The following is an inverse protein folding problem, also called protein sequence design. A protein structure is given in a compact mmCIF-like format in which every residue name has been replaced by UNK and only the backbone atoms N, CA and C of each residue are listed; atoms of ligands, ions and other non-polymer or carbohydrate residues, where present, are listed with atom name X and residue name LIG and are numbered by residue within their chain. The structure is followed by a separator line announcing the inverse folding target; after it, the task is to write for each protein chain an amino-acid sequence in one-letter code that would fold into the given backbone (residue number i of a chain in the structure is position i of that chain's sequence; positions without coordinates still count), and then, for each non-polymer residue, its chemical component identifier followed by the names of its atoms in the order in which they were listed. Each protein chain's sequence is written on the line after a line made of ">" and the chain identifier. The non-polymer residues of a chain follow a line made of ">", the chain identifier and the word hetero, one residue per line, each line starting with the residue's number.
data_IF_818937086507
#
_entry.id   IF_818937086507
#
_cell.length_a   1.000
_cell.length_b   1.000
_cell.length_c   1.000
_cell.angle_alpha   90.00
_cell.angle_beta   90.00
_cell.angle_gamma   90.00
#
_symmetry.space_group_name_H-M   'P 1'
#
loop_
_entity.id
_entity.type
_entity.pdbx_description
1 polymer ?
#
# COMPACT_ATOMS: atom_id res chain seq x y z
N UNK A 1 -24.11 12.24 -6.73
CA UNK A 1 -24.44 11.07 -6.40
C UNK A 1 -23.25 10.63 -5.62
N UNK A 2 -23.71 10.28 -3.93
CA UNK A 2 -22.11 10.27 -3.17
C UNK A 2 -21.89 8.58 -3.82
N UNK A 3 -20.34 8.87 -3.66
CA UNK A 3 -19.66 7.24 -3.91
C UNK A 3 -19.73 6.84 -2.54
N UNK A 4 -20.39 5.51 -3.24
CA UNK A 4 -20.50 4.17 -1.98
C UNK A 4 -18.92 3.68 -1.76
N UNK A 5 -18.36 4.48 -0.82
CA UNK A 5 -17.55 3.71 -0.26
C UNK A 5 -17.74 2.28 0.32
N UNK A 6 -17.10 1.09 -0.16
CA UNK A 6 -17.57 0.00 0.74
C UNK A 6 -16.19 -0.11 1.18
N UNK A 7 -16.35 -0.19 2.35
CA UNK A 7 -15.58 -0.26 3.58
C UNK A 7 -15.78 -1.60 4.24
N UNK A 8 -14.57 -2.51 3.63
CA UNK A 8 -14.65 -3.86 4.29
C UNK A 8 -14.09 -3.74 5.62
N UNK A 9 -14.28 -3.85 6.63
CA UNK A 9 -14.21 -3.88 8.06
C UNK A 9 -13.97 -5.19 8.53
N UNK A 10 -12.60 -5.42 8.04
CA UNK A 10 -12.09 -7.02 8.64
C UNK A 10 -11.76 -7.06 9.38
N UNK A 11 -12.86 -7.39 10.88
CA UNK A 11 -12.74 -8.23 12.07
C UNK A 11 -11.12 -9.11 12.07
N UNK A 12 -10.24 -9.13 13.00
CA UNK A 12 -9.26 -9.66 12.31
C UNK A 12 -9.46 -10.28 14.04
N UNK A 13 -9.86 -11.92 14.21
CA UNK A 13 -9.38 -12.39 15.46
C UNK A 13 -8.27 -13.02 15.45
N UNK A 14 -7.82 -12.90 16.61
CA UNK A 14 -6.32 -12.87 17.25
C UNK A 14 -6.78 -13.94 18.42
N UNK A 15 -6.29 -15.56 18.54
CA UNK A 15 -6.07 -16.31 19.16
C UNK A 15 -4.63 -15.99 20.24
N UNK A 16 -4.64 -15.57 21.31
CA UNK A 16 -3.62 -15.13 22.04
C UNK A 16 -3.58 -16.28 23.45
N UNK A 17 -2.14 -17.12 23.33
CA UNK A 17 -1.55 -17.97 23.99
C UNK A 17 -1.88 -18.08 25.98
N UNK A 18 -2.31 -19.09 26.26
CA UNK A 18 -2.52 -18.48 27.83
C UNK A 18 -0.93 -18.66 28.62
N UNK A 19 -0.39 -17.32 28.84
CA UNK A 19 0.67 -17.34 29.97
C UNK A 19 0.07 -17.94 31.26
N UNK A 20 0.80 -19.19 31.46
CA UNK A 20 0.81 -20.04 33.20
C UNK A 20 1.65 -18.98 33.69
N UNK A 21 1.29 -17.97 34.49
CA UNK A 21 1.92 -17.49 35.38
C UNK A 21 1.03 -18.16 36.51
N UNK A 22 1.21 -18.72 37.88
CA UNK A 22 0.34 -19.32 38.45
C UNK A 22 1.12 -17.79 39.85
N UNK A 23 0.26 -17.11 39.58
CA UNK A 23 0.09 -15.83 40.99
C UNK A 23 -0.90 -15.43 41.45
N UNK A 24 -1.19 -16.24 42.92
CA UNK A 24 -2.29 -15.75 43.49
C UNK A 24 -3.30 -14.77 43.60
N UNK A 25 -3.85 -13.59 43.03
CA UNK A 25 -4.81 -13.17 42.88
C UNK A 25 -5.82 -13.45 41.80
N UNK A 26 -7.42 -13.67 42.29
CA UNK A 26 -8.27 -13.90 41.39
C UNK A 26 -8.65 -12.25 40.74
N UNK A 27 -8.23 -12.52 39.28
CA UNK A 27 -8.68 -11.61 38.62
C UNK A 27 -9.18 -12.46 37.30
N UNK A 28 -10.12 -12.41 37.01
CA UNK A 28 -11.27 -12.61 36.17
C UNK A 28 -10.16 -12.40 34.59
N UNK A 29 -9.56 -13.32 33.83
CA UNK A 29 -9.26 -12.93 32.69
C UNK A 29 -10.23 -12.32 31.82
N UNK A 30 -10.07 -11.14 31.63
CA UNK A 30 -10.33 -10.00 30.87
C UNK A 30 -9.85 -10.20 29.62
N UNK A 31 -10.43 -10.52 28.38
CA UNK A 31 -9.99 -10.70 27.06
C UNK A 31 -10.13 -9.04 26.58
N UNK A 32 -9.46 -8.84 26.11
CA UNK A 32 -9.15 -7.12 25.55
C UNK A 32 -9.15 -7.69 23.99
N UNK A 33 -10.57 -7.83 23.82
CA UNK A 33 -10.56 -7.38 22.23
C UNK A 33 -9.73 -6.11 21.57
N UNK A 34 -8.56 -6.04 20.86
CA UNK A 34 -8.10 -5.08 19.91
C UNK A 34 -8.33 -5.00 18.50
N UNK A 35 -9.23 -4.61 17.82
CA UNK A 35 -9.94 -4.70 16.83
C UNK A 35 -8.82 -3.68 16.72
N UNK A 36 -7.60 -4.51 15.88
CA UNK A 36 -7.14 -2.94 14.49
C UNK A 36 -7.63 -3.42 12.86
N UNK A 37 -8.60 -2.22 12.67
CA UNK A 37 -9.16 -2.13 11.63
C UNK A 37 -8.49 -1.69 10.96
N UNK A 38 -7.93 -2.26 10.01
CA UNK A 38 -7.20 -1.95 8.91
C UNK A 38 -8.23 -1.37 7.25
N UNK A 39 -8.40 -0.19 7.26
CA UNK A 39 -9.18 0.36 6.42
C UNK A 39 -8.18 0.31 4.99
N UNK A 40 -8.89 -0.50 3.81
CA UNK A 40 -8.29 -0.76 2.88
C UNK A 40 -9.51 -0.49 1.86
N UNK A 41 -9.36 0.13 0.24
CA UNK A 41 -10.85 -0.43 -0.54
C UNK A 41 -10.46 -1.12 -1.48
N UNK A 42 -10.68 -2.05 -1.00
CA UNK A 42 -10.86 -3.78 -1.98
C UNK A 42 -12.21 -3.58 -3.36
N UNK A 43 -12.86 -2.89 -2.97
CA UNK A 43 -13.93 -2.64 -4.53
C UNK A 43 -13.66 -3.54 -5.60
N UNK A 44 -12.08 -2.63 -6.08
CA UNK A 44 -12.06 -3.66 -7.66
C UNK A 44 -11.97 -4.90 -7.25
N UNK A 45 -11.82 -5.97 -6.05
CA UNK A 45 -11.45 -7.12 -6.48
C UNK A 45 -12.50 -7.88 -6.57
N UNK A 46 -14.04 -7.19 -6.64
CA UNK A 46 -15.46 -7.59 -6.40
C UNK A 46 -15.50 -8.64 -5.87
N UNK A 47 -15.44 -9.12 -4.37
CA UNK A 47 -15.54 -10.25 -3.26
C UNK A 47 -14.67 -11.33 -4.15
N UNK A 48 -13.37 -11.17 -4.30
CA UNK A 48 -12.95 -12.30 -4.85
C UNK A 48 -11.70 -12.14 -3.86
N UNK A 49 -11.56 -11.19 -2.94
CA UNK A 49 -10.22 -11.00 -1.97
C UNK A 49 -10.12 -12.09 -0.83
N UNK A 50 -9.21 -12.44 -0.64
CA UNK A 50 -9.48 -12.97 0.69
C UNK A 50 -7.99 -12.48 1.50
N UNK A 51 -8.05 -11.88 2.98
CA UNK A 51 -6.52 -11.73 3.83
C UNK A 51 -6.08 -13.63 3.49
N UNK A 52 -5.03 -13.47 3.57
CA UNK A 52 -3.90 -14.69 3.87
C UNK A 52 -2.59 -14.75 4.77
N UNK A 53 -2.72 -13.79 5.20
CA UNK A 53 -1.36 -13.18 6.22
C UNK A 53 -1.45 -11.67 6.61
N UNK A 54 -1.28 -11.40 8.60
CA UNK A 54 -1.59 -10.04 8.86
C UNK A 54 -0.50 -9.80 9.91
N UNK A 55 -0.22 -9.51 10.04
CA UNK A 55 0.83 -8.74 11.58
C UNK A 55 0.60 -7.03 11.58
N UNK A 56 1.05 -6.37 12.31
CA UNK A 56 1.29 -5.05 12.32
C UNK A 56 2.53 -4.29 12.03
N UNK A 57 2.71 -5.16 10.64
CA UNK A 57 3.83 -4.59 9.61
C UNK A 57 3.34 -5.09 8.48
N UNK A 58 2.64 -5.72 7.77
CA UNK A 58 1.75 -6.21 6.92
C UNK A 58 0.26 -6.78 6.97
N UNK A 59 0.37 -6.93 5.26
CA UNK A 59 -1.16 -7.20 5.46
C UNK A 59 -0.99 -7.65 4.05
N UNK A 60 -1.48 -9.38 3.76
CA UNK A 60 -1.38 -9.91 2.61
C UNK A 60 -3.00 -10.46 2.14
N UNK A 61 -3.21 -9.98 0.97
CA UNK A 61 -4.33 -10.12 0.06
C UNK A 61 -4.37 -11.52 -0.75
N UNK A 62 -4.83 -12.11 -1.47
CA UNK A 62 -4.76 -13.01 -2.30
C UNK A 62 -6.25 -12.63 -3.26
N UNK A 63 -6.29 -13.70 -3.75
CA UNK A 63 -7.50 -14.18 -5.30
C UNK A 63 -6.92 -15.93 -5.04
N UNK A 64 -8.20 -16.47 -4.02
CA UNK A 64 -8.37 -17.73 -3.69
C UNK A 64 -6.93 -17.62 -2.36
N UNK A 65 -6.04 -18.85 -3.02
CA UNK A 65 -5.20 -18.76 -2.26
C UNK A 65 -3.72 -18.55 -2.81
N UNK A 66 -4.03 -17.55 -3.57
CA UNK A 66 -2.61 -17.49 -4.07
C UNK A 66 -2.63 -15.60 -4.18
N UNK A 67 -1.13 -15.29 -3.61
CA UNK A 67 -1.08 -13.83 -2.93
C UNK A 67 -1.12 -13.28 -4.39
N UNK A 68 -1.82 -11.48 -3.77
CA UNK A 68 -2.16 -10.81 -4.76
C UNK A 68 -1.48 -9.42 -4.61
N UNK A 69 -1.82 -9.32 -3.43
CA UNK A 69 -1.75 -7.58 -2.86
C UNK A 69 -1.25 -7.44 -1.60
N UNK A 70 0.12 -7.01 -1.32
CA UNK A 70 1.06 -6.66 -0.41
C UNK A 70 0.46 -4.79 0.22
N UNK A 71 -0.01 -4.88 1.49
CA UNK A 71 0.15 -3.70 2.38
C UNK A 71 1.29 -3.63 3.34
N UNK A 72 2.25 -3.35 2.94
CA UNK A 72 3.41 -3.21 3.97
C UNK A 72 3.88 -1.71 5.03
N UNK A 73 3.87 -1.69 5.98
CA UNK A 73 4.54 -0.60 6.28
C UNK A 73 6.13 -0.61 6.18
N UNK A 74 7.33 0.45 6.72
CA UNK A 74 8.40 0.26 6.12
C UNK A 74 9.27 -0.70 7.12
N UNK A 75 9.07 -0.93 8.11
CA UNK A 75 9.41 -2.39 9.09
C UNK A 75 9.02 -3.71 8.68
N UNK A 76 8.52 -3.80 7.61
CA UNK A 76 8.32 -5.44 6.64
C UNK A 76 9.36 -5.95 6.36
N UNK A 77 9.08 -7.11 6.51
CA UNK A 77 10.65 -7.96 6.27
C UNK A 77 9.58 -9.13 5.34
N UNK A 78 10.30 -9.06 4.11
CA UNK A 78 9.69 -10.62 3.61
C UNK A 78 9.87 -12.02 4.24
N UNK A 79 11.02 -11.92 4.97
CA UNK A 79 12.29 -13.07 6.02
C UNK A 79 10.65 -13.10 6.68
N UNK A 80 9.73 -12.67 7.45
CA UNK A 80 8.62 -12.68 7.96
C UNK A 80 7.50 -13.36 7.23
N UNK A 81 7.64 -13.82 6.16
CA UNK A 81 6.18 -14.23 5.62
C UNK A 81 6.50 -15.86 6.06
N UNK A 82 4.73 -16.46 6.06
CA UNK A 82 4.88 -17.56 5.96
C UNK A 82 6.23 -18.48 4.06
N UNK A 83 6.24 -19.86 4.45
CA UNK A 83 6.47 -20.20 3.46
C UNK A 83 5.85 -20.54 2.04
N UNK A 84 4.56 -21.22 2.49
CA UNK A 84 3.81 -20.96 1.28
C UNK A 84 3.76 -19.50 0.45
N UNK A 85 3.40 -18.28 1.26
CA UNK A 85 3.58 -17.17 0.55
C UNK A 85 4.72 -16.64 0.41
N UNK A 86 5.55 -16.74 0.91
CA UNK A 86 6.64 -16.40 0.47
C UNK A 86 7.47 -17.02 -1.14
N UNK A 87 7.23 -18.81 -0.99
CA UNK A 87 6.91 -18.84 -2.46
C UNK A 87 6.21 -18.67 -3.68
N UNK A 88 5.74 -17.59 -3.56
CA UNK A 88 4.47 -17.29 -4.79
C UNK A 88 4.81 -15.73 -4.24
N UNK A 89 5.41 -15.05 -3.44
CA UNK A 89 5.64 -13.82 -3.27
C UNK A 89 5.77 -13.22 -4.87
N UNK A 90 6.21 -13.13 -5.54
CA UNK A 90 6.59 -12.91 -6.99
C UNK A 90 5.24 -12.82 -7.85
N UNK A 91 3.94 -13.52 -7.42
CA UNK A 91 2.56 -13.03 -8.01
C UNK A 91 2.01 -11.73 -7.59
N UNK A 92 2.64 -11.17 -6.41
CA UNK A 92 2.22 -9.99 -6.03
C UNK A 92 2.16 -8.91 -7.26
N UNK A 93 0.78 -8.14 -7.48
CA UNK A 93 0.60 -7.42 -8.72
C UNK A 93 0.24 -6.12 -8.17
N UNK A 94 -0.01 -5.49 -6.37
CA UNK A 94 -0.21 -4.66 -6.01
C UNK A 94 0.59 -4.80 -4.42
N UNK A 95 1.31 -3.68 -4.56
CA UNK A 95 1.72 -2.85 -3.71
C UNK A 95 1.12 -1.56 -2.96
N UNK A 96 0.60 -1.37 -1.36
CA UNK A 96 0.73 0.00 -0.78
C UNK A 96 1.65 -0.26 0.33
N UNK A 97 2.48 0.42 -0.05
CA UNK A 97 3.28 1.49 1.52
C UNK A 97 2.63 2.82 1.92
N UNK A 98 2.50 2.24 3.26
CA UNK A 98 2.23 3.27 4.09
C UNK A 98 3.07 3.72 5.40
N UNK A 99 3.05 4.62 6.28
CA UNK A 99 3.84 4.54 7.37
C UNK A 99 3.40 3.75 8.59
N UNK A 100 2.39 3.79 8.41
CA UNK A 100 2.00 3.22 9.70
C UNK A 100 0.44 2.21 9.42
N UNK A 101 0.18 1.40 10.02
CA UNK A 101 -1.66 0.75 10.42
C UNK A 101 -1.96 1.60 11.56
N UNK A 102 -1.67 2.06 12.30
CA UNK A 102 -1.96 2.70 13.73
C UNK A 102 -3.30 3.76 12.89
N UNK A 103 -4.46 3.91 13.96
CA UNK A 103 -4.97 4.81 14.17
C UNK A 103 -4.84 6.02 14.69
N UNK A 104 -3.80 6.17 15.57
CA UNK A 104 -3.42 7.11 16.17
C UNK A 104 -2.67 8.76 15.45
N UNK A 105 -3.89 9.57 15.29
CA UNK A 105 -3.12 10.34 14.49
C UNK A 105 -1.62 11.09 14.11
N UNK A 106 -1.06 10.94 15.10
CA UNK A 106 0.45 11.58 14.90
C UNK A 106 1.10 10.65 14.49
N UNK A 107 0.80 9.10 14.23
CA UNK A 107 1.68 8.23 13.55
C UNK A 107 0.94 8.27 12.10
N UNK A 108 -0.05 8.76 12.08
CA UNK A 108 -0.30 8.61 10.36
C UNK A 108 0.52 9.68 9.79
N UNK A 109 0.78 10.78 10.25
CA UNK A 109 1.50 12.08 9.52
C UNK A 109 2.96 11.81 9.22
N UNK A 110 2.97 10.90 9.94
CA UNK A 110 4.83 10.06 9.57
C UNK A 110 5.57 10.04 8.22
N UNK A 111 5.80 10.95 7.76
CA UNK A 111 6.47 10.13 6.25
C UNK A 111 7.48 9.52 6.55
N UNK A 112 7.45 8.56 5.54
CA UNK A 112 8.35 7.37 5.58
C UNK A 112 9.51 7.36 4.37
N UNK A 113 10.24 6.79 3.96
CA UNK A 113 11.15 6.27 2.95
C UNK A 113 10.65 4.89 2.05
N UNK A 114 10.86 5.22 1.03
CA UNK A 114 10.42 3.77 0.17
C UNK A 114 11.54 2.52 0.69
N UNK A 115 11.12 1.74 1.35
CA UNK A 115 11.96 0.86 1.48
C UNK A 115 12.46 -0.42 0.53
N UNK A 116 13.94 -0.86 0.85
CA UNK A 116 14.22 -2.00 -0.34
C UNK A 116 13.24 -2.97 -0.30
N UNK A 117 12.64 -3.48 0.65
CA UNK A 117 11.86 -4.31 0.29
C UNK A 117 10.46 -4.22 -1.41
N UNK A 118 10.55 -3.05 -1.27
CA UNK A 118 9.24 -2.84 -2.56
C UNK A 118 10.09 -3.24 -4.04
N UNK A 119 11.55 -3.85 -3.95
CA UNK A 119 12.18 -3.51 -5.28
C UNK A 119 12.35 -5.63 -5.29
N UNK A 120 11.66 -6.12 -4.18
CA UNK A 120 11.50 -7.76 -4.36
C UNK A 120 10.37 -7.71 -5.42
N UNK A 121 9.18 -7.31 -5.34
CA UNK A 121 8.08 -7.59 -6.32
C UNK A 121 8.11 -6.85 -7.25
N UNK A 122 9.19 -7.87 -8.27
CA UNK A 122 9.22 -7.79 -9.67
C UNK A 122 7.82 -7.76 -10.77
N UNK A 123 6.89 -8.13 -10.72
CA UNK A 123 5.72 -8.33 -11.46
C UNK A 123 4.79 -7.45 -10.79
N UNK A 124 4.88 -6.15 -9.29
CA UNK A 124 3.88 -5.45 -9.49
C UNK A 124 3.76 -4.19 -10.12
N UNK A 125 2.77 -4.16 -10.49
CA UNK A 125 2.39 -3.21 -11.65
C UNK A 125 1.59 -1.93 -10.97
N UNK A 126 0.99 -1.99 -10.15
CA UNK A 126 0.60 -0.86 -9.28
C UNK A 126 1.22 -0.70 -7.69
N UNK A 127 1.54 0.35 -7.89
CA UNK A 127 2.32 0.98 -6.70
C UNK A 127 1.68 2.16 -6.17
N UNK A 128 0.66 2.15 -4.62
CA UNK A 128 0.45 3.04 -4.10
C UNK A 128 1.58 3.40 -2.80
N UNK A 129 1.98 4.41 -3.11
CA UNK A 129 3.06 5.37 -1.89
C UNK A 129 1.96 6.46 -0.47
N UNK A 130 1.85 6.04 0.27
CA UNK A 130 0.73 6.98 1.06
C UNK A 130 1.99 6.99 2.11
N UNK A 131 1.91 8.79 2.35
CA UNK A 131 2.58 9.50 3.43
C UNK A 131 4.57 8.84 2.95
N UNK A 132 4.82 8.93 1.92
CA UNK A 132 6.33 8.53 1.90
C UNK A 132 6.54 10.00 0.87
N UNK A 133 8.15 9.86 1.33
CA UNK A 133 8.95 10.93 0.91
C UNK A 133 9.88 10.01 -0.65
N UNK A 134 9.51 11.07 -1.83
CA UNK A 134 9.80 10.27 -3.70
C UNK A 134 11.56 10.59 -3.42
N UNK A 135 12.17 11.02 -2.42
CA UNK A 135 13.75 10.98 -2.81
C UNK A 135 14.49 9.34 -3.34
N UNK A 136 13.59 8.38 -3.01
CA UNK A 136 13.97 7.14 -3.49
C UNK A 136 12.91 6.84 -4.27
N UNK A 137 12.42 7.30 -5.75
CA UNK A 137 11.49 6.88 -6.25
C UNK A 137 12.09 6.45 -7.63
N UNK A 138 13.54 6.56 -7.44
CA UNK A 138 14.30 5.85 -8.95
C UNK A 138 14.71 4.36 -8.11
N UNK A 139 14.33 4.05 -7.10
CA UNK A 139 14.67 2.54 -6.57
C UNK A 139 13.63 1.50 -7.31
N UNK A 140 12.74 2.66 -7.97
CA UNK A 140 11.38 1.45 -8.63
C UNK A 140 11.95 1.44 -10.31
N UNK A 141 12.74 1.67 -10.46
CA UNK A 141 13.19 1.75 -12.21
C UNK A 141 12.87 0.72 -12.60
N UNK A 142 13.32 -0.19 -11.89
CA UNK A 142 13.69 -1.93 -12.80
C UNK A 142 12.30 -2.29 -12.49
N UNK A 143 11.33 -2.16 -12.02
CA UNK A 143 9.35 -2.87 -11.99
C UNK A 143 9.27 -2.58 -13.20
N UNK A 144 8.23 -3.03 -13.13
CA UNK A 144 7.29 -3.24 -14.24
C UNK A 144 6.03 -2.49 -13.69
N UNK A 145 6.19 -1.09 -13.24
CA UNK A 145 5.21 -0.59 -12.83
C UNK A 145 4.03 0.06 -13.70
N UNK A 146 3.05 0.25 -14.07
CA UNK A 146 1.80 0.70 -14.59
C UNK A 146 1.85 1.64 -14.36
N UNK A 147 1.04 1.26 -12.43
CA UNK A 147 0.04 2.24 -12.30
C UNK A 147 0.75 2.96 -10.79
N UNK A 148 1.07 4.35 -10.82
CA UNK A 148 1.80 4.91 -9.51
C UNK A 148 0.89 5.60 -9.01
N UNK A 149 0.52 5.98 -7.44
CA UNK A 149 -0.21 6.81 -6.84
C UNK A 149 0.33 7.21 -5.62
N UNK A 150 0.32 8.51 -5.75
CA UNK A 150 0.61 9.10 -4.58
C UNK A 150 0.08 9.87 -4.04
N UNK A 151 0.33 9.59 -2.59
CA UNK A 151 -0.90 10.26 -2.01
C UNK A 151 0.47 10.82 -0.14
N UNK A 152 -0.54 12.32 0.20
CA UNK A 152 0.47 12.53 1.23
C UNK A 152 2.03 12.55 0.99
N UNK A 153 2.61 12.91 -0.04
CA UNK A 153 3.72 12.62 -0.36
C UNK A 153 4.49 13.98 -0.27
N UNK A 154 6.26 13.61 0.01
CA UNK A 154 6.41 14.83 -0.02
C UNK A 154 7.97 14.30 -0.85
N UNK A 155 8.80 15.59 -1.27
CA UNK A 155 10.08 15.76 -2.26
C UNK A 155 10.66 16.63 -1.78
N UNK A 156 12.44 16.84 -2.83
CA UNK A 156 13.17 17.89 -2.57
C UNK A 156 13.12 17.79 -3.98
N UNK A 157 12.77 19.06 -4.72
CA UNK A 157 13.30 19.18 -6.47
C UNK A 157 12.76 17.97 -7.06
N UNK A 158 11.70 18.86 -8.10
CA UNK A 158 11.12 19.04 -9.32
C UNK A 158 11.42 17.86 -10.40
N UNK A 159 13.29 18.17 -10.32
CA UNK A 159 13.85 17.97 -11.34
C UNK A 159 14.13 16.13 -11.27
N UNK A 160 14.27 15.94 -9.44
CA UNK A 160 14.53 15.02 -9.48
C UNK A 160 13.59 13.81 -8.95
N UNK A 161 12.25 14.21 -9.05
CA UNK A 161 10.70 13.69 -8.90
C UNK A 161 10.71 13.27 -10.56
N UNK A 162 10.68 13.87 -11.26
CA UNK A 162 10.74 14.01 -13.23
C UNK A 162 11.29 12.60 -13.80
N UNK A 163 12.69 13.17 -13.07
CA UNK A 163 13.89 12.26 -13.89
C UNK A 163 13.96 10.76 -13.18
N UNK A 164 13.56 10.26 -12.21
CA UNK A 164 12.85 9.24 -11.89
C UNK A 164 11.48 8.85 -11.99
N UNK A 165 10.67 9.29 -12.46
CA UNK A 165 9.48 9.04 -13.19
C UNK A 165 9.81 8.66 -14.33
N UNK A 166 10.56 9.20 -15.51
CA UNK A 166 11.54 8.85 -17.03
C UNK A 166 11.96 7.30 -16.45
N UNK A 167 11.91 6.93 -15.58
CA UNK A 167 13.03 5.70 -15.27
C UNK A 167 12.25 4.47 -15.32
N UNK A 168 10.81 4.89 -15.17
CA UNK A 168 9.25 4.07 -14.96
C UNK A 168 9.08 3.72 -16.63
N UNK A 169 9.69 2.85 -16.80
CA UNK A 169 9.51 2.29 -18.48
C UNK A 169 7.85 2.04 -19.12
N UNK A 170 7.55 1.52 -18.00
CA UNK A 170 6.35 1.06 -18.21
C UNK A 170 5.32 1.40 -17.66
N UNK A 171 5.10 2.36 -17.36
CA UNK A 171 4.31 3.93 -16.34
C UNK A 171 3.39 3.94 -17.59
N UNK A 172 1.91 3.63 -17.02
CA UNK A 172 1.12 4.45 -18.07
C UNK A 172 -0.07 5.89 -17.12
N UNK A 173 0.05 5.33 -15.90
CA UNK A 173 -0.79 6.65 -14.80
C UNK A 173 -0.10 6.67 -14.07
N UNK A 174 -0.52 8.04 -13.28
CA UNK A 174 0.03 8.49 -12.71
C UNK A 174 -1.60 9.09 -11.65
N UNK A 175 -1.74 8.20 -10.74
CA UNK A 175 -2.43 9.04 -9.36
C UNK A 175 -2.20 10.29 -8.52
N UNK A 176 -2.62 10.85 -8.39
CA UNK A 176 -1.96 12.09 -6.62
C UNK A 176 -2.82 13.06 -6.46
N UNK A 177 -2.94 13.28 -5.01
CA UNK A 177 -4.16 14.10 -4.35
C UNK A 177 -2.89 15.79 -4.08
N UNK A 178 -3.27 16.54 -3.50
CA UNK A 178 -2.69 17.75 -3.20
C UNK A 178 -1.60 18.12 -2.97
N UNK A 179 -0.71 17.19 -2.60
CA UNK A 179 0.94 17.06 -1.96
C UNK A 179 1.75 17.42 -2.79
N UNK A 180 1.27 17.14 -4.39
CA UNK A 180 1.90 17.44 -5.49
C UNK A 180 1.86 18.67 -6.13
N UNK A 181 2.97 19.47 -6.49
CA UNK A 181 2.67 21.08 -7.19
C UNK A 181 1.99 20.80 -7.92
N UNK A 182 1.44 22.19 -8.62
CA UNK A 182 0.91 22.17 -10.27
C UNK A 182 1.70 21.84 -11.41
N UNK A 183 3.35 23.07 -10.47
CA UNK A 183 4.48 23.16 -11.45
C UNK A 183 4.95 21.73 -12.01
N UNK A 184 4.59 21.02 -10.66
CA UNK A 184 5.40 19.79 -11.03
C UNK A 184 4.51 18.67 -12.06
N UNK A 185 3.45 18.59 -11.10
CA UNK A 185 1.97 17.98 -12.70
C UNK A 185 2.58 18.25 -13.77
N UNK A 186 2.28 19.67 -14.14
CA UNK A 186 2.96 20.10 -15.43
C UNK A 186 4.11 19.97 -16.28
N UNK A 187 5.19 19.46 -15.82
CA UNK A 187 6.49 19.36 -15.93
C UNK A 187 6.37 17.94 -16.12
N UNK A 188 5.74 16.98 -15.38
CA UNK A 188 5.73 15.51 -15.69
C UNK A 188 5.07 15.16 -17.20
N UNK A 189 3.75 16.00 -17.19
CA UNK A 189 2.86 15.78 -18.08
C UNK A 189 3.93 16.69 -19.54
N UNK A 190 4.34 17.52 -19.46
CA UNK A 190 4.83 17.62 -20.75
C UNK A 190 6.32 16.93 -21.19
N UNK A 191 6.78 16.52 -20.22
CA UNK A 191 7.93 15.88 -20.65
C UNK A 191 7.80 14.11 -20.52
N UNK A 192 6.65 13.75 -20.11
CA UNK A 192 6.18 12.55 -20.02
C UNK A 192 4.78 12.37 -20.63
N UNK A 193 4.60 12.87 -22.39
CA UNK A 193 3.33 12.98 -22.79
C UNK A 193 2.34 11.33 -22.78
N UNK A 194 2.91 10.45 -22.56
CA UNK A 194 2.72 9.03 -22.74
C UNK A 194 1.68 8.31 -21.21
N UNK A 195 2.02 8.91 -19.87
CA UNK A 195 1.61 9.14 -18.95
C UNK A 195 0.66 9.85 -18.69
N UNK A 196 -0.65 9.20 -18.16
CA UNK A 196 -2.24 9.75 -17.92
C UNK A 196 -1.73 10.31 -16.15
N UNK A 197 -1.85 11.28 -16.43
CA UNK A 197 -2.12 12.40 -14.85
C UNK A 197 -3.51 12.64 -14.33
N UNK A 198 -3.68 11.79 -13.32
CA UNK A 198 -5.09 11.94 -12.56
C UNK A 198 -5.22 12.03 -11.32
N UNK A 199 -6.29 13.38 -10.93
CA UNK A 199 -6.44 13.57 -9.71
C UNK A 199 -6.85 12.03 -8.72
N UNK A 200 -6.68 11.80 -7.49
CA UNK A 200 -6.58 10.54 -6.77
C UNK A 200 -8.36 9.98 -6.87
N UNK A 201 -9.19 10.94 -7.22
CA UNK A 201 -10.41 10.70 -7.02
C UNK A 201 -11.09 10.17 -8.34
N UNK A 202 -10.40 10.92 -9.10
CA UNK A 202 -10.79 10.35 -10.90
C UNK A 202 -10.15 8.98 -11.34
N UNK A 203 -8.62 9.00 -10.68
CA UNK A 203 -8.35 7.65 -10.69
C UNK A 203 -9.42 6.54 -10.38
N UNK A 204 -9.48 6.71 -9.29
CA UNK A 204 -10.44 5.38 -9.02
C UNK A 204 -11.96 5.04 -9.27
N UNK A 205 -12.42 6.43 -9.91
CA UNK A 205 -13.83 6.28 -10.55
C UNK A 205 -13.19 5.61 -12.25
N UNK A 206 -12.45 5.73 -12.33
CA UNK A 206 -11.87 5.07 -14.20
C UNK A 206 -11.54 3.72 -14.04
N UNK A 207 -10.60 3.71 -12.52
CA UNK A 207 -10.12 2.27 -12.48
C UNK A 207 -11.37 1.31 -12.29
N UNK A 208 -12.83 1.50 -11.16
CA UNK A 208 -13.68 0.79 -11.24
C UNK A 208 -14.59 0.72 -12.40
N UNK A 209 -14.44 1.60 -13.39
CA UNK A 209 -15.34 1.18 -14.57
C UNK A 209 -14.28 0.75 -16.23
N UNK A 210 -13.32 0.86 -16.02
CA UNK A 210 -12.42 0.47 -16.96
C UNK A 210 -11.53 -0.91 -16.47
N UNK A 211 -11.96 -1.09 -15.50
CA UNK A 211 -10.57 -2.27 -15.20
C UNK A 211 -9.27 -2.38 -15.21
N UNK A 212 -9.10 -1.11 -15.09
CA UNK A 212 -7.75 -0.53 -14.53
C UNK A 212 -6.47 -1.00 -14.12
#
# INVERSE_FOLDING_TARGET
>A
MKPITSVLIIFVNFYFYKSLAMSKNHTIPQTIIRAQTIYTDFGFLKDRGKVLFITPKCVIVGIGEMPFMLLGTPQFSIENLPPNIKKNADDIKMLVLQSTFSTEPYLKDKVCKIPSWVTFFKNAKYIKLNHVDLTQLSDLANLVVEHLVLINVKYTGDDKVIAAIKKLQYLKYIAYDGSLSITLINAIKLQNPKVILLPESEYYERRLQENL
#
